data_IF_098913606310
#
_entry.id   IF_098913606310
#
_cell.length_a   1.000
_cell.length_b   1.000
_cell.length_c   1.000
_cell.angle_alpha   90.00
_cell.angle_beta   90.00
_cell.angle_gamma   90.00
#
_symmetry.space_group_name_H-M   'P 1'
#
loop_
_entity.id
_entity.type
_entity.pdbx_description
1 polymer ?
#
# COMPACT_ATOMS: atom_id res chain seq x y z
N UNK A 1 4.67 1.33 -9.28
CA UNK A 1 4.64 2.37 -7.96
C UNK A 1 3.38 1.28 -7.41
N UNK A 2 4.05 1.34 -5.95
CA UNK A 2 2.93 0.72 -5.17
C UNK A 2 2.02 1.54 -3.84
N UNK A 3 1.28 1.48 -3.44
CA UNK A 3 0.02 2.23 -3.14
C UNK A 3 -0.02 1.58 -1.90
N UNK A 4 0.13 1.91 -0.70
CA UNK A 4 0.20 0.78 0.58
C UNK A 4 -1.12 2.01 1.76
N UNK A 5 -1.91 1.54 1.88
CA UNK A 5 -3.73 2.37 2.85
C UNK A 5 -3.47 1.58 3.98
N UNK A 6 -4.45 2.16 5.38
CA UNK A 6 -4.71 1.79 6.30
C UNK A 6 -4.81 0.27 6.22
N UNK A 7 -6.71 0.24 6.92
CA UNK A 7 -6.93 -0.98 7.01
C UNK A 7 -7.83 -1.83 5.51
N UNK A 8 -7.96 -0.14 4.59
CA UNK A 8 -8.68 -0.72 3.14
C UNK A 8 -8.07 0.17 2.56
N UNK A 9 -8.34 -0.02 1.11
CA UNK A 9 -7.69 0.68 0.09
C UNK A 9 -8.98 1.34 -0.02
N UNK A 10 -8.76 3.13 -0.18
CA UNK A 10 -9.68 3.92 -0.85
C UNK A 10 -10.80 3.31 -2.11
N UNK A 11 -12.03 2.98 -1.75
CA UNK A 11 -12.93 2.25 -3.04
C UNK A 11 -12.29 3.41 -4.07
N UNK A 12 -12.55 4.12 -4.14
CA UNK A 12 -12.58 5.36 -5.54
C UNK A 12 -11.02 5.35 -6.28
N UNK A 13 -10.20 4.92 -5.26
CA UNK A 13 -8.68 5.52 -5.81
C UNK A 13 -8.33 3.46 -6.19
N UNK A 14 -9.09 2.47 -5.35
CA UNK A 14 -9.25 1.16 -6.20
C UNK A 14 -10.16 0.88 -7.71
N UNK A 15 -10.78 1.31 -7.75
CA UNK A 15 -11.60 1.69 -8.84
C UNK A 15 -10.80 2.49 -10.04
N UNK A 16 -10.47 3.48 -9.82
CA UNK A 16 -9.65 4.43 -10.49
C UNK A 16 -8.21 3.46 -11.32
N UNK A 17 -7.23 2.54 -10.13
CA UNK A 17 -5.99 2.40 -10.13
C UNK A 17 -6.27 0.92 -10.60
N UNK A 18 -7.31 0.24 -11.02
CA UNK A 18 -7.51 -1.54 -11.23
C UNK A 18 -7.02 -1.67 -12.02
N UNK A 19 -7.08 -0.99 -13.59
CA UNK A 19 -6.75 -1.31 -14.65
C UNK A 19 -5.61 -0.73 -14.93
N UNK A 20 -5.22 0.15 -14.37
CA UNK A 20 -3.40 0.47 -14.65
C UNK A 20 -2.33 -0.35 -14.51
N UNK A 21 -1.52 -0.41 -15.96
CA UNK A 21 -0.72 -1.38 -15.59
C UNK A 21 0.93 -0.62 -14.88
N UNK A 22 1.16 -1.29 -13.78
CA UNK A 22 2.64 -1.17 -13.13
C UNK A 22 2.09 -0.49 -11.94
N UNK A 23 0.67 -0.02 -11.58
CA UNK A 23 0.16 0.63 -10.25
C UNK A 23 -0.55 -0.84 -9.66
N UNK A 24 -0.08 -0.86 -8.30
CA UNK A 24 -0.61 -1.63 -7.42
C UNK A 24 -1.42 -0.93 -5.83
N UNK A 25 -2.18 -1.63 -5.33
CA UNK A 25 -2.48 -0.78 -4.43
C UNK A 25 -2.92 -2.04 -3.44
N UNK A 26 -2.70 -1.83 -2.07
CA UNK A 26 -2.56 -2.89 -1.28
C UNK A 26 -3.26 -2.25 0.69
N UNK A 27 -3.72 -2.82 1.54
CA UNK A 27 -4.08 -2.14 2.52
C UNK A 27 -2.22 -2.63 3.24
N UNK A 28 -2.59 -2.30 4.25
CA UNK A 28 -1.25 -2.13 5.23
C UNK A 28 -0.52 -3.69 5.37
N UNK A 29 -1.67 -4.39 6.03
CA UNK A 29 -1.77 -5.54 6.49
C UNK A 29 -1.56 -6.95 5.13
N UNK A 30 -1.57 -6.26 3.86
CA UNK A 30 -0.64 -6.88 2.85
C UNK A 30 0.27 -6.38 2.53
N UNK A 31 0.61 -5.66 3.20
CA UNK A 31 2.15 -5.46 2.65
C UNK A 31 3.51 -6.27 2.65
N UNK A 32 3.98 -6.98 1.88
CA UNK A 32 5.38 -7.80 1.84
C UNK A 32 6.07 -7.21 1.57
N UNK A 33 7.90 -7.64 2.12
CA UNK A 33 9.42 -6.80 1.53
C UNK A 33 9.24 -7.08 0.03
N UNK A 34 8.84 -8.35 -0.73
CA UNK A 34 9.10 -8.50 -1.89
C UNK A 34 8.46 -7.25 -2.69
N UNK A 35 7.36 -7.03 -2.66
CA UNK A 35 6.57 -6.09 -3.57
C UNK A 35 7.36 -4.51 -2.95
N UNK A 36 7.50 -4.56 -2.19
CA UNK A 36 8.08 -2.83 -1.38
C UNK A 36 9.68 -2.95 -2.30
N UNK A 37 10.24 -3.90 -2.00
CA UNK A 37 11.85 -4.05 -2.77
C UNK A 37 11.41 -3.80 -4.33
N UNK A 38 10.56 -4.41 -4.99
CA UNK A 38 10.33 -4.70 -6.73
C UNK A 38 9.78 -3.29 -7.11
N UNK A 39 8.94 -2.11 -6.30
CA UNK A 39 8.39 -1.14 -6.67
C UNK A 39 9.16 -0.26 -6.99
N UNK A 40 9.69 0.46 -8.19
CA UNK A 40 10.43 1.83 -7.90
C UNK A 40 10.06 3.27 -7.16
N UNK A 41 8.22 2.76 -6.76
CA UNK A 41 8.19 3.97 -5.88
C UNK A 41 7.46 3.65 -5.24
N UNK A 42 7.46 4.21 -3.85
CA UNK A 42 6.62 3.60 -2.77
C UNK A 42 5.93 4.79 -2.18
N UNK A 43 4.12 4.71 -2.02
CA UNK A 43 3.66 6.08 -1.39
C UNK A 43 2.86 5.13 -0.81
N UNK A 44 2.85 5.75 0.53
CA UNK A 44 2.25 5.52 2.04
C UNK A 44 1.40 6.32 2.40
N UNK A 45 -0.23 6.41 3.03
CA UNK A 45 -1.03 7.42 3.46
C UNK A 45 -0.30 7.06 4.80
N UNK A 46 -0.62 8.23 5.26
CA UNK A 46 -0.53 8.62 7.24
C UNK A 46 -0.97 7.34 8.15
N UNK A 47 -1.93 6.69 7.68
CA UNK A 47 -3.00 5.87 8.39
C UNK A 47 -2.06 4.41 7.98
N UNK A 48 -1.97 4.01 6.82
CA UNK A 48 -0.36 2.99 6.57
C UNK A 48 0.65 2.69 7.23
N UNK A 49 1.57 4.04 7.92
CA UNK A 49 2.57 4.58 8.43
C UNK A 49 2.73 4.10 9.62
N UNK A 50 1.31 4.61 9.96
CA UNK A 50 1.03 4.33 11.92
C UNK A 50 0.52 2.74 11.78
N UNK A 51 0.19 1.81 10.61
CA UNK A 51 0.16 0.65 11.27
C UNK A 51 1.53 -0.14 10.71
N UNK A 52 2.00 0.27 9.89
CA UNK A 52 3.23 -0.60 9.60
C UNK A 52 4.31 -0.38 10.66
N UNK A 53 4.45 1.09 11.34
CA UNK A 53 5.53 1.19 12.87
C UNK A 53 4.42 0.18 13.96
N UNK A 54 3.41 -0.34 14.11
CA UNK A 54 2.76 -0.81 15.19
C UNK A 54 2.75 -2.22 14.89
N UNK A 55 2.73 -2.65 13.67
CA UNK A 55 3.26 -4.14 12.89
C UNK A 55 4.86 -4.51 13.32
N UNK A 56 5.82 -3.55 13.38
CA UNK A 56 7.12 -3.62 13.35
C UNK A 56 7.79 -3.30 14.53
N UNK A 57 7.14 -2.51 15.36
CA UNK A 57 7.67 -2.69 16.76
C UNK A 57 6.63 -3.22 17.75
N UNK A 58 5.60 -3.80 17.67
CA UNK A 58 5.01 -4.45 18.43
C UNK A 58 5.64 -5.64 18.33
#
# INVERSE_FOLDING_TARGET
ALFIDGDAVHASFAQASANLIGIDSLPAIGANVYDIIRADTLVLTRAAVEKLEARCNG
#
